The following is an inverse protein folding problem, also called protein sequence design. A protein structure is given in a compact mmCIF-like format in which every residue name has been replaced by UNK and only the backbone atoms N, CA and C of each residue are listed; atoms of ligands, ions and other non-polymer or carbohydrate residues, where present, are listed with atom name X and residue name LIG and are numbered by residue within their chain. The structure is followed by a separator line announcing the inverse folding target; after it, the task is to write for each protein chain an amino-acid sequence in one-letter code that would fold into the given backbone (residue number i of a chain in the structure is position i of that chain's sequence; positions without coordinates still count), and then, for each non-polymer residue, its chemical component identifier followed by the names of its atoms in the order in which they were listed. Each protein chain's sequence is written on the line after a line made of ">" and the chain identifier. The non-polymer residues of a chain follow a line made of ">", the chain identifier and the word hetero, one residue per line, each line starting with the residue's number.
data_IF_429859337743
#
_entry.id   IF_429859337743
#
_cell.length_a   1.000
_cell.length_b   1.000
_cell.length_c   1.000
_cell.angle_alpha   90.00
_cell.angle_beta   90.00
_cell.angle_gamma   90.00
#
_symmetry.space_group_name_H-M   'P 1'
#
loop_
_entity.id
_entity.type
_entity.pdbx_description
1 polymer ?
#
# COMPACT_ATOMS: atom_id res chain seq x y z
N UNK A 1 -2.46 -11.60 -21.52
CA UNK A 1 -2.44 -10.81 -19.81
C UNK A 1 -3.55 -10.44 -19.38
N UNK A 2 -3.78 -9.53 -19.93
CA UNK A 2 -5.00 -8.37 -20.08
C UNK A 2 -6.21 -8.65 -19.63
N UNK A 3 -6.53 -9.57 -21.17
CA UNK A 3 -7.89 -9.71 -20.91
C UNK A 3 -8.29 -11.37 -20.50
N UNK A 4 -7.11 -11.82 -19.89
CA UNK A 4 -7.76 -13.19 -18.51
C UNK A 4 -7.67 -12.20 -17.35
N UNK A 5 -7.40 -10.92 -16.85
CA UNK A 5 -6.96 -10.45 -15.79
C UNK A 5 -8.26 -9.80 -15.49
N UNK A 6 -8.61 -9.09 -16.62
CA UNK A 6 -10.25 -8.12 -16.96
C UNK A 6 -11.26 -9.78 -16.73
N UNK A 7 -11.40 -10.47 -17.25
CA UNK A 7 -12.64 -11.09 -16.79
C UNK A 7 -12.24 -11.84 -15.65
N UNK A 8 -11.27 -12.01 -14.75
CA UNK A 8 -11.16 -12.05 -13.55
C UNK A 8 -11.82 -11.04 -13.27
N UNK A 9 -11.18 -9.93 -12.86
CA UNK A 9 -12.26 -9.49 -12.32
C UNK A 9 -13.38 -8.77 -12.25
N UNK A 10 -13.99 -9.40 -13.52
CA UNK A 10 -15.62 -8.65 -14.29
C UNK A 10 -16.50 -10.16 -13.78
N UNK A 11 -16.22 -11.32 -13.93
CA UNK A 11 -16.76 -12.37 -13.31
C UNK A 11 -17.55 -12.50 -11.80
N UNK A 12 -16.48 -11.87 -11.20
CA UNK A 12 -16.41 -11.88 -10.01
C UNK A 12 -17.17 -10.52 -9.52
N UNK A 13 -17.84 -8.94 -9.75
CA UNK A 13 -18.12 -7.72 -9.32
C UNK A 13 -19.51 -8.27 -9.70
N UNK A 14 -20.39 -8.26 -8.60
CA UNK A 14 -21.99 -8.30 -8.62
C UNK A 14 -22.43 -6.80 -9.70
N UNK A 15 -21.79 -6.35 -9.86
CA UNK A 15 -22.10 -4.55 -10.50
C UNK A 15 -21.71 -4.73 -12.22
N UNK A 16 -21.22 -5.84 -12.73
CA UNK A 16 -20.54 -6.15 -13.86
C UNK A 16 -21.64 -7.21 -14.44
N UNK A 17 -22.74 -6.59 -14.97
CA UNK A 17 -24.28 -6.72 -15.87
C UNK A 17 -23.81 -7.14 -17.28
N UNK A 18 -23.72 -8.49 -17.40
CA UNK A 18 -23.61 -9.56 -17.89
C UNK A 18 -22.70 -9.52 -18.47
N UNK A 19 -21.72 -10.89 -18.63
CA UNK A 19 -20.44 -11.15 -19.42
C UNK A 19 -20.71 -11.15 -21.18
N UNK A 20 -22.35 -11.11 -21.12
CA UNK A 20 -22.57 -11.27 -22.36
C UNK A 20 -22.91 -9.72 -23.13
N UNK A 21 -22.90 -8.62 -22.11
CA UNK A 21 -22.73 -7.30 -22.32
C UNK A 21 -21.88 -6.83 -23.22
N UNK A 22 -20.41 -7.35 -22.62
CA UNK A 22 -18.77 -6.72 -23.02
C UNK A 22 -18.80 -7.49 -24.72
N UNK A 23 -20.12 -7.99 -25.24
CA UNK A 23 -19.44 -8.49 -26.19
C UNK A 23 -20.34 -7.78 -27.64
N UNK A 24 -20.91 -6.65 -26.92
CA UNK A 24 -21.27 -5.61 -28.56
C UNK A 24 -19.91 -5.25 -29.13
N UNK A 25 -19.66 -5.93 -30.02
CA UNK A 25 -18.63 -5.09 -30.92
C UNK A 25 -17.99 -6.08 -32.05
N UNK A 26 -18.59 -6.99 -33.07
CA UNK A 26 -18.21 -7.39 -34.41
C UNK A 26 -17.48 -9.04 -34.15
N UNK A 27 -18.30 -9.72 -34.11
CA UNK A 27 -18.38 -11.05 -34.58
C UNK A 27 -17.01 -12.09 -33.89
N UNK A 28 -16.89 -11.89 -32.72
CA UNK A 28 -15.65 -12.96 -32.54
C UNK A 28 -16.60 -13.95 -31.50
N UNK A 29 -15.84 -15.08 -31.35
CA UNK A 29 -16.22 -15.97 -30.72
C UNK A 29 -16.74 -15.71 -29.10
N UNK A 30 -18.00 -16.00 -28.50
CA UNK A 30 -18.63 -15.58 -27.29
C UNK A 30 -18.08 -16.34 -26.31
N UNK A 31 -17.14 -15.93 -25.29
CA UNK A 31 -16.54 -16.89 -23.90
C UNK A 31 -18.21 -16.77 -23.38
N UNK A 32 -18.35 -17.91 -22.73
CA UNK A 32 -19.74 -18.22 -22.31
C UNK A 32 -19.30 -17.86 -20.61
N UNK A 33 -19.83 -18.03 -19.56
CA UNK A 33 -19.16 -17.44 -18.27
C UNK A 33 -19.33 -19.30 -17.71
N UNK A 34 -19.64 -20.32 -18.23
CA UNK A 34 -18.82 -21.82 -18.05
C UNK A 34 -18.00 -22.44 -18.08
N UNK A 35 -17.40 -21.47 -19.45
CA UNK A 35 -16.03 -21.74 -20.22
C UNK A 35 -14.62 -20.94 -19.73
N UNK A 36 -15.52 -19.79 -19.23
CA UNK A 36 -14.33 -19.20 -18.08
C UNK A 36 -14.60 -19.87 -16.59
N UNK A 37 -15.41 -19.77 -16.18
CA UNK A 37 -15.27 -20.91 -14.73
C UNK A 37 -13.97 -21.86 -15.09
N UNK A 38 -14.58 -23.19 -16.66
CA UNK A 38 -14.05 -24.35 -16.12
C UNK A 38 -12.57 -23.35 -16.71
N UNK A 39 -12.31 -22.57 -16.87
CA UNK A 39 -10.50 -21.79 -17.21
C UNK A 39 -10.16 -21.58 -15.80
N UNK A 40 -10.96 -20.75 -15.14
CA UNK A 40 -10.45 -20.55 -13.57
C UNK A 40 -10.58 -21.77 -13.21
N UNK A 41 -11.29 -22.96 -12.90
CA UNK A 41 -11.03 -24.40 -12.03
C UNK A 41 -9.89 -24.89 -12.57
N UNK A 42 -9.20 -25.14 -13.90
CA UNK A 42 -8.56 -25.58 -14.38
C UNK A 42 -7.14 -24.97 -14.07
N UNK A 43 -7.14 -23.42 -14.31
CA UNK A 43 -5.86 -23.17 -13.39
C UNK A 43 -5.50 -23.14 -12.13
N UNK A 44 -6.90 -23.43 -11.02
CA UNK A 44 -6.90 -23.11 -9.78
C UNK A 44 -5.94 -24.46 -9.63
N UNK A 45 -6.48 -25.55 -10.26
CA UNK A 45 -6.20 -27.04 -10.21
C UNK A 45 -4.43 -27.59 -10.02
N UNK A 46 -4.26 -26.53 -11.35
CA UNK A 46 -2.99 -27.03 -11.56
C UNK A 46 -1.82 -25.95 -10.77
N UNK A 47 -2.18 -24.80 -10.99
CA UNK A 47 -1.47 -23.56 -10.13
C UNK A 47 -1.92 -23.09 -9.00
N UNK A 48 -2.29 -23.46 -8.19
CA UNK A 48 -3.39 -22.92 -6.48
C UNK A 48 -2.92 -21.93 -5.97
N UNK A 49 -1.47 -22.25 -6.09
CA UNK A 49 -0.49 -20.87 -5.37
C UNK A 49 -1.10 -19.59 -6.39
N UNK A 50 -0.24 -19.40 -7.84
CA UNK A 50 -0.70 -18.30 -8.67
C UNK A 50 -1.81 -18.15 -8.95
N UNK A 51 -2.60 -18.82 -8.41
CA UNK A 51 -4.60 -18.70 -8.89
C UNK A 51 -4.56 -17.97 -7.61
N UNK A 52 -4.03 -18.12 -6.19
CA UNK A 52 -4.54 -17.25 -5.33
C UNK A 52 -3.91 -15.92 -4.97
N UNK A 53 -2.85 -15.64 -5.58
CA UNK A 53 -2.06 -14.72 -6.06
C UNK A 53 -2.82 -13.78 -6.98
N UNK A 54 -2.97 -14.21 -7.81
CA UNK A 54 -4.38 -13.52 -9.31
C UNK A 54 -5.52 -13.13 -8.31
N UNK A 55 -5.96 -13.96 -7.34
CA UNK A 55 -7.37 -13.79 -6.76
C UNK A 55 -6.95 -12.52 -5.54
N UNK A 56 -6.04 -12.96 -4.87
CA UNK A 56 -5.90 -11.53 -3.62
C UNK A 56 -5.31 -10.60 -4.31
N UNK A 57 -4.48 -10.25 -5.19
CA UNK A 57 -4.34 -9.13 -6.14
C UNK A 57 -5.08 -8.01 -6.85
N UNK A 58 -5.96 -9.01 -7.67
CA UNK A 58 -6.71 -8.43 -8.37
C UNK A 58 -8.41 -7.96 -8.22
N UNK A 59 -8.75 -9.35 -6.98
CA UNK A 59 -10.12 -9.14 -6.15
C UNK A 59 -9.56 -9.02 -5.01
N UNK A 60 -8.57 -8.86 -3.70
CA UNK A 60 -8.75 -8.59 -2.54
C UNK A 60 -9.47 -10.13 -2.22
N UNK A 61 -9.00 -10.82 -2.25
CA UNK A 61 -9.89 -12.57 -1.99
C UNK A 61 -9.27 -12.22 -0.56
N UNK A 62 -10.08 -12.25 0.49
CA UNK A 62 -9.13 -12.54 1.74
C UNK A 62 -8.93 -13.92 1.65
N UNK A 63 -9.88 -14.87 1.34
CA UNK A 63 -9.57 -16.51 2.01
C UNK A 63 -8.61 -16.93 0.74
N UNK A 64 -8.40 -16.73 -0.28
CA UNK A 64 -7.32 -16.49 -1.04
C UNK A 64 -5.77 -16.21 -0.51
N UNK A 65 -5.80 -15.40 -0.16
CA UNK A 65 -4.48 -14.38 0.92
C UNK A 65 -4.38 -15.30 2.02
N UNK A 66 -5.95 -15.91 2.71
CA UNK A 66 -5.21 -17.06 3.91
C UNK A 66 -4.63 -18.36 3.15
N UNK A 67 -5.20 -18.62 2.49
CA UNK A 67 -4.03 -20.00 1.76
C UNK A 67 -2.83 -19.76 1.36
N UNK A 68 -2.52 -18.62 0.56
CA UNK A 68 -1.40 -17.92 0.08
C UNK A 68 -0.50 -17.74 1.65
N UNK A 69 -0.71 -17.69 2.66
CA UNK A 69 0.15 -16.89 3.97
C UNK A 69 0.45 -18.65 4.58
N UNK A 70 -0.98 -19.70 4.50
CA UNK A 70 -0.62 -21.09 5.08
C UNK A 70 0.36 -21.77 3.73
N UNK A 71 0.22 -21.28 2.43
CA UNK A 71 0.95 -22.40 1.40
C UNK A 71 2.62 -21.86 1.43
N UNK A 72 2.80 -20.33 2.08
CA UNK A 72 3.99 -19.42 2.21
C UNK A 72 4.57 -20.37 4.05
N UNK A 73 3.80 -20.49 5.01
CA UNK A 73 4.28 -21.24 5.90
C UNK A 73 4.92 -22.88 5.86
N UNK A 74 3.86 -23.90 4.37
CA UNK A 74 4.30 -24.96 4.30
C UNK A 74 5.44 -24.70 3.46
N UNK A 75 5.43 -24.26 2.77
CA UNK A 75 6.77 -24.01 1.95
C UNK A 75 8.08 -23.52 2.31
N UNK A 76 8.49 -23.31 3.59
CA UNK A 76 9.23 -22.59 4.80
C UNK A 76 9.83 -24.09 5.50
N UNK A 77 8.29 -24.60 5.78
CA UNK A 77 8.62 -25.86 6.86
C UNK A 77 9.55 -26.86 6.25
N UNK A 78 9.37 -26.95 4.66
CA UNK A 78 10.46 -27.91 3.94
C UNK A 78 11.99 -27.14 4.40
N UNK A 79 12.53 -26.39 4.86
CA UNK A 79 13.79 -25.78 4.75
C UNK A 79 14.17 -25.76 5.84
N UNK A 80 15.71 -25.48 6.20
CA UNK A 80 16.53 -24.46 7.62
C UNK A 80 15.97 -23.02 7.17
N UNK A 81 15.39 -22.66 8.37
CA UNK A 81 15.19 -21.15 7.95
C UNK A 81 15.34 -20.39 9.85
N UNK A 82 15.65 -19.10 9.75
CA UNK A 82 16.05 -18.20 11.09
C UNK A 82 14.85 -18.26 11.62
N UNK A 83 14.99 -17.93 13.32
CA UNK A 83 13.41 -18.17 13.98
C UNK A 83 12.01 -17.41 13.42
N UNK A 84 12.29 -16.05 12.29
CA UNK A 84 11.50 -14.98 11.74
C UNK A 84 11.36 -15.11 10.69
N UNK A 85 11.71 -15.85 10.29
CA UNK A 85 11.40 -16.35 8.54
C UNK A 85 9.86 -16.30 8.01
N UNK A 86 8.58 -17.05 8.59
CA UNK A 86 7.85 -16.54 8.36
C UNK A 86 7.19 -15.43 8.30
N UNK A 87 7.61 -14.72 9.28
CA UNK A 87 7.19 -12.78 9.06
C UNK A 87 7.81 -12.11 7.83
N UNK A 88 9.19 -12.78 7.83
CA UNK A 88 9.85 -12.00 6.93
C UNK A 88 9.35 -12.52 5.32
N UNK A 89 9.00 -14.05 5.34
CA UNK A 89 8.38 -13.73 4.05
C UNK A 89 7.04 -13.64 3.75
N UNK A 90 6.18 -13.33 4.95
CA UNK A 90 4.63 -13.09 5.16
C UNK A 90 5.03 -11.36 4.23
N UNK A 91 5.55 -10.78 4.82
CA UNK A 91 6.49 -9.18 4.14
C UNK A 91 6.55 -9.08 2.83
N UNK A 92 7.08 -10.69 2.61
CA UNK A 92 7.78 -10.67 0.73
C UNK A 92 6.33 -10.66 -0.01
N UNK A 93 5.69 -11.28 1.10
CA UNK A 93 3.95 -11.79 0.16
C UNK A 93 3.58 -10.60 -0.44
N UNK A 94 3.28 -9.20 0.63
CA UNK A 94 3.21 -7.61 0.75
C UNK A 94 3.65 -6.97 -0.61
N UNK A 95 5.37 -7.69 -0.88
CA UNK A 95 5.78 -6.86 -2.28
C UNK A 95 5.07 -7.43 -3.64
N UNK A 96 5.14 -8.49 -3.58
CA UNK A 96 4.62 -9.51 -4.32
C UNK A 96 3.37 -8.68 -5.53
N UNK A 97 2.34 -8.75 -3.78
CA UNK A 97 1.11 -8.20 -3.98
C UNK A 97 1.02 -6.84 -4.32
N UNK A 98 1.44 -6.22 -4.39
CA UNK A 98 1.86 -4.49 -4.99
C UNK A 98 1.72 -3.59 -3.67
N UNK A 99 1.54 -4.14 -2.60
CA UNK A 99 1.26 -3.95 -1.28
C UNK A 99 2.63 -2.88 -0.33
N UNK A 100 2.09 -1.81 0.24
CA UNK A 100 3.32 -1.52 1.26
C UNK A 100 3.98 -1.80 2.35
N UNK A 101 5.04 -1.98 2.38
CA UNK A 101 5.67 -2.22 3.66
C UNK A 101 5.41 -1.50 4.96
N UNK A 102 4.75 -1.71 5.65
CA UNK A 102 5.10 -0.76 7.45
C UNK A 102 6.40 0.41 7.78
N UNK A 103 7.50 -0.06 7.33
CA UNK A 103 8.31 0.68 7.37
C UNK A 103 8.28 1.87 6.40
N UNK A 104 7.59 1.20 4.71
CA UNK A 104 7.31 2.23 3.83
C UNK A 104 6.04 3.09 3.44
N UNK A 105 5.32 2.59 4.91
CA UNK A 105 4.11 3.23 5.05
C UNK A 105 4.73 4.68 6.05
N UNK A 106 5.38 4.20 6.96
CA UNK A 106 5.65 5.00 7.75
C UNK A 106 6.66 6.46 7.16
N UNK A 107 7.65 6.38 5.52
CA UNK A 107 8.27 6.95 5.15
C UNK A 107 6.84 7.93 4.55
N UNK A 108 6.44 7.25 3.78
CA UNK A 108 5.31 8.22 2.77
C UNK A 108 4.42 9.10 3.55
N UNK A 109 3.95 8.01 4.95
CA UNK A 109 3.47 9.18 5.97
C UNK A 109 4.20 10.16 6.42
N UNK A 110 5.65 10.43 6.23
CA UNK A 110 6.42 11.63 6.80
C UNK A 110 6.41 12.46 5.36
N UNK A 111 6.28 11.78 4.44
CA UNK A 111 6.39 12.98 3.09
C UNK A 111 4.81 13.34 2.95
N UNK A 112 4.05 12.84 3.45
CA UNK A 112 2.58 12.73 3.15
C UNK A 112 2.49 14.46 4.05
N UNK A 113 2.91 13.84 5.32
CA UNK A 113 2.65 15.48 6.36
C UNK A 113 3.54 16.58 6.04
N UNK A 114 4.59 16.55 4.93
CA UNK A 114 5.50 17.36 4.49
C UNK A 114 5.25 18.12 3.46
N UNK A 115 4.63 17.35 2.42
CA UNK A 115 4.79 17.68 1.16
C UNK A 115 3.08 17.19 0.12
N UNK A 116 2.20 16.55 1.06
CA UNK A 116 0.74 16.29 0.59
C UNK A 116 0.04 17.41 0.35
N UNK A 117 -1.16 16.87 -0.25
CA UNK A 117 -1.80 18.39 -0.51
C UNK A 117 -2.67 19.05 0.58
N UNK A 118 -2.98 17.79 1.56
CA UNK A 118 -3.47 18.54 2.68
C UNK A 118 -2.69 19.59 3.75
N UNK A 119 -1.25 19.38 3.61
CA UNK A 119 -0.53 19.75 4.50
C UNK A 119 -0.23 21.26 4.17
N UNK A 120 -0.16 22.18 3.19
CA UNK A 120 -0.32 23.42 2.85
C UNK A 120 -1.21 24.17 3.71
N UNK A 121 -2.64 23.56 3.84
CA UNK A 121 -4.13 23.92 3.94
C UNK A 121 -3.85 23.99 5.36
N UNK A 122 -3.30 22.67 6.09
CA UNK A 122 -3.21 22.27 7.26
C UNK A 122 -2.40 23.63 8.41
N UNK A 123 -1.00 23.84 7.55
CA UNK A 123 -0.05 24.36 8.34
C UNK A 123 -1.04 25.97 8.00
N UNK A 124 -1.28 26.81 7.14
CA UNK A 124 -2.14 28.06 7.13
C UNK A 124 -3.02 28.04 8.48
N UNK A 125 -3.94 26.84 8.86
CA UNK A 125 -4.92 26.93 10.06
C UNK A 125 -4.41 26.82 10.81
N UNK A 126 -3.06 26.06 11.19
CA UNK A 126 -2.61 26.32 12.62
C UNK A 126 -1.65 26.91 12.78
N UNK A 127 -1.55 27.70 11.81
CA UNK A 127 -0.65 29.08 11.77
C UNK A 127 -1.33 30.22 12.28
N UNK A 128 -2.69 29.96 12.04
CA UNK A 128 -3.53 31.05 12.15
C UNK A 128 -4.07 31.33 13.88
N UNK A 129 -4.27 30.14 13.74
CA UNK A 129 -4.81 29.74 15.23
C UNK A 129 -3.67 30.08 16.23
N UNK A 130 -2.29 29.65 15.60
CA UNK A 130 -1.16 30.13 16.61
C UNK A 130 -0.64 31.75 17.14
N UNK A 131 -1.55 32.54 15.80
CA UNK A 131 -1.23 33.92 15.93
C UNK A 131 -2.85 34.75 16.57
N UNK A 132 -3.27 33.87 16.70
CA UNK A 132 -4.65 34.24 17.69
C UNK A 132 -4.14 33.87 19.75
N UNK A 133 -3.97 32.84 19.38
CA UNK A 133 -3.26 32.43 20.59
C UNK A 133 -2.25 33.88 21.10
N UNK A 134 -1.50 34.02 20.76
CA UNK A 134 -0.18 34.83 20.58
C UNK A 134 -0.82 36.25 21.19
N UNK A 135 -1.89 37.04 20.62
CA UNK A 135 -2.75 37.71 21.13
C UNK A 135 -3.28 37.63 22.51
N UNK A 136 -4.43 36.52 22.81
CA UNK A 136 -4.88 36.35 23.77
C UNK A 136 -3.78 36.32 24.96
N UNK A 137 -2.61 35.71 24.53
CA UNK A 137 -1.53 35.84 25.64
C UNK A 137 -0.79 37.12 26.20
N UNK A 138 -0.88 37.78 24.80
CA UNK A 138 -0.50 39.33 25.38
C UNK A 138 -2.10 40.13 26.45
N UNK A 139 -3.09 40.12 26.09
CA UNK A 139 -4.23 40.31 26.60
C UNK A 139 -4.28 39.87 27.89
N UNK A 140 -4.12 38.36 27.88
CA UNK A 140 -3.74 37.72 29.39
C UNK A 140 -3.02 38.46 30.25
N UNK A 141 -1.87 38.78 29.99
CA UNK A 141 -0.35 39.19 30.69
C UNK A 141 -0.90 41.24 30.49
N UNK A 142 -1.58 41.88 29.94
CA UNK A 142 -2.39 42.76 30.32
C UNK A 142 -2.90 42.98 31.22
N UNK A 143 -4.15 41.94 31.65
CA UNK A 143 -5.25 42.00 32.09
C UNK A 143 -5.19 41.80 33.97
N UNK A 144 -6.04 42.98 34.45
CA UNK A 144 -5.85 43.05 36.29
C UNK A 144 -7.13 41.92 36.91
N UNK A 145 -7.99 41.55 35.82
CA UNK A 145 -9.06 40.90 36.81
C UNK A 145 -9.01 39.58 36.16
N UNK A 146 -8.73 38.79 37.61
CA UNK A 146 -8.87 37.29 37.55
C UNK A 146 -9.73 36.65 36.64
N UNK A 147 -10.77 37.07 36.66
CA UNK A 147 -12.06 36.18 35.81
C UNK A 147 -12.09 36.31 34.54
N UNK A 148 -11.28 37.47 34.03
CA UNK A 148 -10.97 37.86 32.37
C UNK A 148 -9.44 36.75 32.41
N UNK A 149 -8.55 36.73 33.15
CA UNK A 149 -7.72 35.72 32.83
C UNK A 149 -7.65 34.92 32.71
N UNK A 150 -8.95 34.31 33.49
CA UNK A 150 -9.50 32.66 33.45
C UNK A 150 -10.03 32.22 32.08
N UNK A 151 -10.98 33.36 31.93
CA UNK A 151 -11.69 33.30 30.45
C UNK A 151 -10.72 32.82 29.35
N UNK A 152 -9.83 34.45 29.23
CA UNK A 152 -8.49 34.28 28.10
C UNK A 152 -7.75 32.90 28.18
N UNK A 153 -7.58 32.40 29.48
CA UNK A 153 -6.69 30.95 29.45
C UNK A 153 -7.98 29.69 29.12
N UNK A 154 -9.34 29.56 29.14
CA UNK A 154 -10.24 28.81 29.06
C UNK A 154 -10.09 28.34 26.93
N UNK A 155 -9.94 29.75 26.64
CA UNK A 155 -9.97 30.26 24.92
C UNK A 155 -8.41 29.73 24.82
N UNK A 156 -7.34 29.82 24.81
CA UNK A 156 -6.29 29.65 24.45
C UNK A 156 -5.98 28.08 24.80
N UNK A 157 -7.02 27.55 25.70
CA UNK A 157 -6.61 26.13 26.29
C UNK A 157 -7.82 25.46 24.39
N UNK A 158 -9.05 26.21 24.33
CA UNK A 158 -9.70 25.36 23.13
C UNK A 158 -8.72 25.59 21.81
N UNK A 159 -8.13 26.35 21.83
CA UNK A 159 -7.28 26.62 20.35
C UNK A 159 -6.28 26.01 20.40
N UNK A 160 -5.58 25.49 21.52
CA UNK A 160 -4.86 24.47 21.68
C UNK A 160 -5.23 23.02 21.37
N UNK A 161 -6.44 22.68 21.91
CA UNK A 161 -7.20 21.81 21.58
C UNK A 161 -7.39 21.82 20.16
N UNK A 162 -7.82 22.57 19.31
CA UNK A 162 -7.85 22.97 18.04
C UNK A 162 -6.93 22.45 17.26
N UNK A 163 -5.67 22.93 17.31
CA UNK A 163 -4.23 22.69 16.84
C UNK A 163 -3.86 21.29 17.06
N UNK A 164 -4.49 20.51 17.74
CA UNK A 164 -3.94 19.32 18.14
C UNK A 164 -5.25 18.18 17.33
N UNK A 165 -6.29 18.53 17.10
CA UNK A 165 -7.69 17.88 16.37
C UNK A 165 -6.93 18.23 15.01
N UNK A 166 -6.18 19.11 14.29
CA UNK A 166 -6.45 20.02 13.00
C UNK A 166 -4.89 19.07 12.70
N UNK A 167 -3.78 18.87 13.18
CA UNK A 167 -2.72 18.02 13.25
C UNK A 167 -2.97 16.69 13.34
N UNK A 168 -3.78 16.02 13.97
CA UNK A 168 -4.03 14.72 14.04
C UNK A 168 -5.00 14.33 12.93
N UNK A 169 -5.59 14.81 12.82
CA UNK A 169 -6.63 14.63 11.40
C UNK A 169 -5.41 14.83 10.49
N UNK A 170 -4.36 15.23 9.76
CA UNK A 170 -3.33 15.45 8.85
C UNK A 170 -2.53 13.79 9.14
N UNK A 171 -2.09 13.39 10.48
CA UNK A 171 -1.64 12.35 10.68
C UNK A 171 -2.36 11.12 10.37
N UNK A 172 -3.59 10.87 10.22
CA UNK A 172 -4.38 10.04 10.09
C UNK A 172 -4.57 9.89 8.53
N UNK A 173 -5.16 11.37 8.12
CA UNK A 173 -5.20 11.03 6.59
C UNK A 173 -3.63 10.70 6.44
N UNK A 174 -2.45 11.48 6.40
CA UNK A 174 -1.31 10.98 5.69
C UNK A 174 -0.95 9.27 6.19
N UNK A 175 -1.32 8.64 6.99
CA UNK A 175 -1.44 7.22 7.49
C UNK A 175 -2.58 6.35 6.75
N UNK A 176 -3.74 6.66 6.65
CA UNK A 176 -4.47 6.20 5.46
C UNK A 176 -3.93 6.00 4.16
N UNK A 177 -3.20 7.56 3.61
CA UNK A 177 -3.09 7.47 2.18
C UNK A 177 -1.77 6.63 1.84
N UNK A 178 -1.19 6.64 2.77
CA UNK A 178 -0.06 6.27 2.43
C UNK A 178 0.16 4.25 2.86
N UNK A 179 -0.81 4.06 3.08
CA UNK A 179 -1.25 2.76 2.43
C UNK A 179 -1.50 2.36 1.52
N UNK A 180 -2.24 3.11 0.47
CA UNK A 180 -2.36 2.93 -0.49
C UNK A 180 -1.45 3.48 -2.01
N UNK A 181 -0.69 4.33 -1.48
CA UNK A 181 0.12 4.95 -2.74
C UNK A 181 1.47 4.87 -2.20
N UNK A 182 2.51 4.71 -3.43
CA UNK A 182 3.69 4.84 -3.61
C UNK A 182 4.29 5.87 -4.23
N UNK A 183 3.08 6.39 -4.64
CA UNK A 183 3.54 8.21 -5.37
C UNK A 183 4.45 9.14 -4.92
N UNK A 184 5.18 9.63 -4.81
CA UNK A 184 6.15 10.29 -4.22
C UNK A 184 5.44 11.53 -3.62
N UNK A 185 5.01 12.14 -2.26
CA UNK A 185 4.50 13.28 -2.38
C UNK A 185 5.20 14.44 -3.04
N UNK A 186 6.47 14.25 -3.12
CA UNK A 186 7.32 15.63 -2.74
C UNK A 186 6.98 16.17 -4.44
N UNK A 187 7.41 15.28 -5.63
CA UNK A 187 7.39 15.57 -7.11
C UNK A 187 5.51 14.79 -7.40
N UNK A 188 5.20 14.62 -6.72
CA UNK A 188 3.66 13.75 -7.50
C UNK A 188 4.18 12.71 -8.57
N UNK A 189 5.07 11.98 -8.34
CA UNK A 189 5.17 11.13 -9.37
C UNK A 189 6.13 11.44 -10.51
N UNK A 190 6.39 12.49 -10.54
CA UNK A 190 7.46 12.93 -11.76
C UNK A 190 8.81 12.69 -11.92
N UNK A 191 9.60 12.47 -10.34
CA UNK A 191 11.19 12.11 -10.19
C UNK A 191 11.87 13.73 -10.23
N UNK A 192 11.30 14.71 -10.67
CA UNK A 192 12.07 15.41 -10.19
C UNK A 192 11.10 16.93 -9.79
N UNK A 193 11.59 17.70 -9.50
CA UNK A 193 11.65 18.96 -8.91
C UNK A 193 11.09 20.20 -9.63
N UNK A 194 9.87 21.07 -9.31
CA UNK A 194 10.27 22.03 -10.83
C UNK A 194 11.19 23.33 -10.24
N UNK A 195 11.03 23.32 -9.16
CA UNK A 195 11.86 24.41 -8.44
C UNK A 195 13.01 23.51 -7.60
N UNK A 196 14.24 24.90 -7.47
CA UNK A 196 14.20 26.25 -8.48
C UNK A 196 14.70 25.99 -9.76
N UNK A 197 15.24 24.54 -10.20
CA UNK A 197 15.48 23.96 -11.36
C UNK A 197 14.87 22.62 -11.54
N UNK A 198 14.58 22.47 -12.68
CA UNK A 198 14.67 20.67 -12.72
C UNK A 198 15.36 19.95 -12.20
N UNK A 199 15.90 19.60 -10.53
CA UNK A 199 16.83 18.71 -10.23
C UNK A 199 15.83 17.02 -10.13
N UNK A 200 16.71 15.90 -9.84
CA UNK A 200 16.44 14.92 -9.54
C UNK A 200 15.59 14.80 -8.11
N UNK A 201 14.09 14.52 -8.11
CA UNK A 201 13.96 14.31 -6.39
C UNK A 201 14.46 13.64 -5.45
N UNK A 202 15.29 13.96 -4.76
CA UNK A 202 15.85 13.66 -3.36
C UNK A 202 15.18 12.40 -2.47
N UNK A 203 14.10 12.54 -2.34
CA UNK A 203 13.24 11.95 -2.07
C UNK A 203 13.09 10.29 -2.29
N UNK A 204 12.50 10.17 -3.49
CA UNK A 204 12.58 9.47 -4.62
C UNK A 204 13.87 8.88 -5.48
N UNK A 205 14.75 9.64 -5.23
CA UNK A 205 15.81 9.16 -6.36
C UNK A 205 15.50 9.47 -7.94
N UNK A 206 14.72 9.91 -8.32
CA UNK A 206 14.29 10.08 -9.87
C UNK A 206 13.02 9.38 -10.34
N UNK A 207 12.83 7.81 -8.86
CA UNK A 207 12.15 7.02 -9.26
C UNK A 207 10.26 7.30 -9.79
N UNK A 208 10.29 8.42 -8.87
CA UNK A 208 8.78 9.50 -8.88
C UNK A 208 7.33 8.54 -7.83
N UNK A 209 8.53 7.64 -7.45
CA UNK A 209 7.67 6.21 -6.53
C UNK A 209 8.63 6.39 -5.07
N UNK A 210 8.24 5.79 -3.75
CA UNK A 210 8.64 5.19 -3.27
C UNK A 210 8.41 3.61 -3.23
N UNK A 211 9.56 2.93 -4.11
CA UNK A 211 9.36 1.46 -4.27
C UNK A 211 9.68 0.68 -2.86
N UNK A 212 9.32 -0.44 -2.73
CA UNK A 212 9.54 -1.32 -1.79
C UNK A 212 11.16 -1.53 -1.35
N UNK A 213 12.06 -1.83 -0.84
CA UNK A 213 13.02 -2.15 -0.66
C UNK A 213 13.33 -3.30 0.11
N UNK A 214 14.82 -4.08 0.29
CA UNK A 214 14.98 -4.99 1.25
C UNK A 214 15.28 -4.60 2.53
N UNK A 215 15.74 -2.78 3.18
CA UNK A 215 15.48 -2.16 3.72
C UNK A 215 14.31 -1.89 4.21
N UNK A 216 13.41 -1.46 3.55
CA UNK A 216 12.06 -1.44 4.32
C UNK A 216 11.48 -2.64 4.94
N UNK A 217 12.05 -3.65 3.86
CA UNK A 217 11.39 -5.26 4.49
C UNK A 217 12.05 -5.33 6.22
N UNK A 218 13.47 -4.91 6.01
CA UNK A 218 14.42 -5.08 7.42
C UNK A 218 13.83 -4.52 8.36
N UNK A 219 13.54 -2.79 8.29
CA UNK A 219 12.82 -2.27 9.18
C UNK A 219 10.95 -2.65 9.91
N UNK A 220 10.89 -3.01 8.39
CA UNK A 220 9.51 -3.45 8.80
C UNK A 220 9.51 -5.01 10.07
N UNK A 221 10.23 -5.67 9.87
CA UNK A 221 10.03 -6.72 10.84
C UNK A 221 10.36 -6.38 12.43
N UNK A 222 11.12 -5.12 12.03
CA UNK A 222 11.57 -4.26 13.69
C UNK A 222 10.23 -3.64 13.97
N UNK A 223 9.10 -3.56 13.49
CA UNK A 223 8.15 -2.66 13.32
C UNK A 223 7.31 -3.73 13.62
N UNK A 224 6.90 -5.11 13.63
CA UNK A 224 6.29 -6.03 13.99
C UNK A 224 7.00 -6.79 15.24
N UNK A 225 7.61 -6.99 15.74
CA UNK A 225 8.70 -7.20 16.51
C UNK A 225 9.86 -6.93 16.46
N UNK A 226 11.32 -7.96 17.20
CA UNK A 226 12.23 -7.59 17.42
C UNK A 226 13.11 -7.10 16.21
N UNK A 227 13.87 -6.26 16.53
CA UNK A 227 15.14 -5.72 15.50
C UNK A 227 16.07 -6.53 14.96
N UNK A 228 16.22 -6.67 13.82
CA UNK A 228 17.57 -7.96 13.22
C UNK A 228 18.56 -7.14 12.26
N UNK A 229 19.53 -7.34 13.26
CA UNK A 229 20.60 -6.54 12.47
C UNK A 229 20.91 -6.87 11.07
N UNK A 230 22.10 -5.79 10.83
CA UNK A 230 21.89 -5.70 9.34
C UNK A 230 23.06 -6.96 9.01
N UNK A 231 23.51 -7.22 9.25
CA UNK A 231 24.71 -8.72 8.86
C UNK A 231 23.72 -9.94 9.28
N UNK A 232 22.76 -10.07 10.21
CA UNK A 232 21.79 -11.55 10.08
C UNK A 232 20.78 -11.46 9.07
N UNK A 233 20.11 -9.91 8.80
CA UNK A 233 19.76 -9.67 7.28
C UNK A 233 20.55 -10.30 6.41
N UNK A 234 21.69 -9.71 5.97
CA UNK A 234 22.44 -10.00 4.66
C UNK A 234 22.80 -11.48 4.81
N UNK A 235 22.87 -12.02 6.15
CA UNK A 235 23.73 -13.36 5.68
C UNK A 235 22.29 -14.36 5.71
N UNK A 236 21.42 -14.25 6.40
CA UNK A 236 20.15 -15.27 6.38
C UNK A 236 18.46 -14.91 6.21
N UNK A 237 18.40 -13.66 5.73
CA UNK A 237 17.06 -13.26 5.59
C UNK A 237 16.61 -12.94 4.07
N UNK A 238 17.91 -12.13 3.42
CA UNK A 238 17.93 -11.61 2.14
C UNK A 238 17.72 -12.57 1.28
N UNK A 239 18.60 -14.03 1.25
CA UNK A 239 18.69 -14.68 -0.06
C UNK A 239 17.23 -15.88 0.33
N UNK A 240 16.89 -16.01 1.70
CA UNK A 240 15.12 -16.79 1.87
C UNK A 240 14.02 -15.91 1.31
N UNK A 241 13.96 -14.45 1.51
CA UNK A 241 13.56 -13.61 0.78
C UNK A 241 13.33 -12.94 -0.90
N UNK A 242 14.23 -13.31 -0.75
CA UNK A 242 14.37 -13.60 -2.33
C UNK A 242 13.96 -14.87 -3.12
N UNK A 243 14.17 -16.23 -2.35
CA UNK A 243 13.83 -17.25 -3.46
C UNK A 243 12.12 -17.58 -2.59
N UNK A 244 11.33 -16.79 -1.73
CA UNK A 244 10.21 -16.77 -1.50
C UNK A 244 9.78 -15.82 -2.46
N UNK A 245 9.96 -14.77 -2.78
CA UNK A 245 9.49 -13.59 -4.15
C UNK A 245 9.87 -14.37 -5.26
N UNK A 246 10.53 -15.11 -5.35
CA UNK A 246 11.17 -15.70 -6.81
C UNK A 246 10.58 -16.65 -6.84
N UNK A 247 9.56 -17.75 -6.01
CA UNK A 247 8.54 -19.03 -5.98
C UNK A 247 7.55 -18.29 -6.34
N UNK A 248 6.90 -17.13 -5.62
CA UNK A 248 6.11 -16.22 -5.72
C UNK A 248 5.56 -15.83 -7.04
N UNK A 249 6.38 -15.13 -7.87
CA UNK A 249 6.41 -14.69 -8.80
C UNK A 249 6.24 -15.50 -10.01
N UNK A 250 6.98 -16.70 -10.09
CA UNK A 250 7.17 -18.11 -10.84
C UNK A 250 5.54 -18.31 -10.52
N UNK A 251 4.97 -18.99 -9.67
CA UNK A 251 3.38 -18.91 -9.54
C UNK A 251 2.25 -18.18 -10.08
N UNK A 252 2.57 -16.70 -10.20
CA UNK A 252 1.90 -16.01 -10.37
C UNK A 252 1.95 -16.14 -11.92
N UNK A 253 3.20 -16.03 -12.53
CA UNK A 253 3.19 -15.68 -14.12
C UNK A 253 2.69 -17.31 -14.43
N UNK A 254 3.21 -18.87 -14.32
CA UNK A 254 2.70 -19.56 -14.35
C UNK A 254 0.64 -19.72 -15.02
N UNK A 255 0.86 -19.29 -13.36
CA UNK A 255 -1.07 -18.82 -13.58
C UNK A 255 -1.47 -18.44 -15.00
N UNK A 256 -1.05 -16.77 -14.95
CA UNK A 256 -0.90 -15.82 -15.59
C UNK A 256 -1.44 -16.25 -17.10
N UNK A 257 -0.23 -17.29 -17.35
CA UNK A 257 0.27 -17.97 -19.01
C UNK A 257 -1.04 -19.17 -19.17
N UNK A 258 -1.41 -20.11 -17.67
CA UNK A 258 -2.52 -20.90 -18.28
C UNK A 258 -3.70 -20.39 -18.49
N UNK A 259 -3.65 -19.06 -17.44
CA UNK A 259 -5.68 -18.25 -17.86
C UNK A 259 -5.12 -18.01 -19.40
N UNK A 260 -4.18 -17.29 -19.30
CA UNK A 260 -4.18 -16.66 -20.98
C UNK A 260 -4.36 -18.13 -22.03
N UNK A 261 -3.55 -18.91 -22.12
CA UNK A 261 -3.43 -19.91 -22.99
C UNK A 261 -5.20 -20.84 -23.38
N UNK A 262 -5.55 -21.11 -22.33
CA UNK A 262 -7.12 -21.76 -22.00
C UNK A 262 -7.90 -20.20 -22.45
N UNK A 263 -7.92 -19.05 -21.79
CA UNK A 263 -9.15 -18.03 -22.16
C UNK A 263 -8.92 -18.10 -24.28
N UNK A 264 -7.57 -18.29 -24.11
CA UNK A 264 -7.55 -17.84 -26.14
C UNK A 264 -7.93 -19.01 -26.85
N UNK A 265 -7.88 -20.17 -26.21
CA UNK A 265 -8.29 -21.57 -26.43
C UNK A 265 -10.09 -22.00 -26.69
N UNK A 266 -10.67 -21.10 -25.31
CA UNK A 266 -12.00 -21.10 -26.10
C UNK A 266 -12.47 -20.14 -26.73
N UNK A 267 -11.72 -19.24 -27.15
CA UNK A 267 -11.70 -18.26 -28.10
C UNK A 267 -11.93 -18.37 -29.72
N UNK A 268 -11.57 -20.13 -29.70
CA UNK A 268 -10.81 -20.54 -31.60
C UNK A 268 -11.89 -21.59 -31.57
#
# INVERSE_FOLDING_TARGET
>A
MTTAIEQLIKMHDPRCVSIESLNTGRGRAVLTKDQILGTFATCQHIHPVGFDILMTKYRNDCKAEQRLRAAISVWLHKRQHPRRAIAACQLALNIVLDRNLPAQIEQIATLLRRYGSRTGMTRKVVDGLQQQIKLLERDKAQSQHDGIIEFISLQIDTLHAKIKTERGALRAWANQQAAITQVCPRCHGAGKTLRPHPEICNECGGSGRIPPTMEHLRKSMGIIGTEISAGEWAAHYVPLVKECMQWLYVEESDAGEVLFDRIQSEMR
#
